data_IF_202028903926
#
_entry.id   IF_202028903926
#
_cell.length_a   1.000
_cell.length_b   1.000
_cell.length_c   1.000
_cell.angle_alpha   90.00
_cell.angle_beta   90.00
_cell.angle_gamma   90.00
#
_symmetry.space_group_name_H-M   'P 1'
#
loop_
_entity.id
_entity.type
_entity.pdbx_description
1 polymer ?
#
# COMPACT_ATOMS: atom_id res chain seq x y z
N UNK A 1 -21.72 37.77 -16.27
CA UNK A 1 -21.69 36.37 -17.11
C UNK A 1 -20.27 35.80 -17.48
N UNK A 2 -19.50 36.63 -18.74
CA UNK A 2 -18.45 36.23 -19.07
C UNK A 2 -17.28 36.13 -18.04
N UNK A 3 -17.19 36.93 -17.04
CA UNK A 3 -16.14 36.82 -16.21
C UNK A 3 -16.50 35.43 -15.37
N UNK A 4 -17.21 34.88 -15.26
CA UNK A 4 -17.37 33.58 -14.54
C UNK A 4 -17.69 32.51 -15.73
N UNK A 5 -17.73 32.46 -16.49
CA UNK A 5 -17.59 31.14 -17.55
C UNK A 5 -15.68 31.03 -17.76
N UNK A 6 -15.05 32.68 -18.21
CA UNK A 6 -13.36 32.63 -17.50
C UNK A 6 -13.00 31.86 -16.62
N UNK A 7 -13.58 31.84 -15.16
CA UNK A 7 -12.79 31.51 -14.25
C UNK A 7 -13.73 30.18 -14.50
N UNK A 8 -14.76 29.39 -14.86
CA UNK A 8 -14.96 27.96 -14.71
C UNK A 8 -14.22 27.45 -15.66
N UNK A 9 -13.89 27.73 -17.02
CA UNK A 9 -12.53 27.73 -18.14
C UNK A 9 -11.40 27.42 -17.54
N UNK A 10 -10.68 28.15 -16.46
CA UNK A 10 -9.46 28.60 -16.26
C UNK A 10 -9.52 27.43 -15.10
N UNK A 11 -10.38 26.62 -13.81
CA UNK A 11 -10.30 26.28 -12.82
C UNK A 11 -11.02 24.51 -13.41
N UNK A 12 -11.87 24.53 -14.69
CA UNK A 12 -11.24 22.75 -15.71
C UNK A 12 -9.89 23.09 -15.73
N UNK A 13 -9.35 23.43 -16.60
CA UNK A 13 -8.25 22.94 -17.12
C UNK A 13 -7.00 23.16 -15.82
N UNK A 14 -7.08 23.60 -14.86
CA UNK A 14 -6.06 23.49 -14.13
C UNK A 14 -6.24 21.96 -13.01
N UNK A 15 -7.75 21.72 -13.48
CA UNK A 15 -8.37 20.44 -12.79
C UNK A 15 -7.70 18.97 -13.01
N UNK A 16 -7.42 18.93 -14.49
CA UNK A 16 -7.12 18.04 -15.09
C UNK A 16 -5.73 18.06 -15.13
N UNK A 17 -4.98 18.99 -14.98
CA UNK A 17 -3.51 18.85 -14.53
C UNK A 17 -3.42 18.39 -13.17
N UNK A 18 -3.94 19.48 -12.31
CA UNK A 18 -3.60 18.60 -10.81
C UNK A 18 -4.02 16.78 -10.66
N UNK A 19 -4.75 16.74 -10.99
CA UNK A 19 -5.61 15.56 -10.70
C UNK A 19 -4.86 13.97 -11.03
N UNK A 20 -3.91 14.16 -11.85
CA UNK A 20 -3.29 12.97 -12.51
C UNK A 20 -2.24 13.04 -11.22
N UNK A 21 -1.51 14.61 -10.67
CA UNK A 21 -0.40 14.19 -9.87
C UNK A 21 -0.89 13.99 -8.31
N UNK A 22 -2.29 14.29 -7.94
CA UNK A 22 -2.72 13.86 -6.75
C UNK A 22 -3.11 12.19 -6.87
N UNK A 23 -3.38 10.87 -7.88
CA UNK A 23 -3.13 10.02 -8.22
C UNK A 23 -2.53 9.11 -6.76
N UNK A 24 -2.95 8.24 -6.49
CA UNK A 24 -2.70 7.52 -5.17
C UNK A 24 -1.28 7.72 -5.57
N UNK A 25 -0.46 7.68 -5.02
CA UNK A 25 0.94 7.72 -4.38
C UNK A 25 0.81 6.35 -4.57
N UNK A 26 1.53 5.62 -5.13
CA UNK A 26 1.92 4.17 -5.40
C UNK A 26 3.04 4.10 -4.61
N UNK A 27 2.41 3.41 -4.11
CA UNK A 27 3.44 2.90 -2.43
C UNK A 27 4.12 2.11 -3.55
N UNK A 28 5.67 2.13 -2.87
CA UNK A 28 6.93 1.19 -3.76
C UNK A 28 6.16 -0.36 -3.20
N UNK A 29 5.73 -0.79 -4.33
CA UNK A 29 5.45 -2.44 -4.05
C UNK A 29 6.94 -2.94 -3.34
N UNK A 30 6.15 -3.24 -1.77
CA UNK A 30 6.97 -3.64 -1.31
C UNK A 30 7.20 -5.46 -1.73
N UNK A 31 8.35 -5.20 -2.50
CA UNK A 31 8.84 -6.37 -3.09
C UNK A 31 9.04 -7.92 -1.94
N UNK A 32 7.95 -7.88 -1.15
CA UNK A 32 7.89 -8.64 -0.27
C UNK A 32 8.00 -10.78 -1.07
N UNK A 33 9.04 -10.54 -1.04
CA UNK A 33 9.85 -12.02 -1.89
C UNK A 33 9.22 -12.70 -0.12
N UNK A 34 8.70 -12.71 -0.26
CA UNK A 34 7.54 -13.84 0.88
C UNK A 34 7.96 -15.14 0.72
N UNK A 35 9.36 -15.43 1.18
CA UNK A 35 9.15 -16.76 1.36
C UNK A 35 8.63 -17.43 3.07
N UNK A 36 7.84 -18.24 2.34
CA UNK A 36 6.91 -18.22 3.74
C UNK A 36 7.89 -18.56 4.86
N UNK A 37 7.49 -18.50 5.59
CA UNK A 37 8.22 -19.11 7.13
C UNK A 37 7.65 -20.03 7.43
N UNK A 38 7.10 -21.24 6.56
CA UNK A 38 6.43 -22.55 7.04
C UNK A 38 7.75 -23.49 6.74
N UNK A 39 7.74 -24.00 7.50
CA UNK A 39 8.75 -25.42 7.15
C UNK A 39 8.42 -27.05 7.68
N UNK A 40 8.28 -28.13 6.92
CA UNK A 40 8.01 -28.94 7.72
C UNK A 40 8.88 -29.71 8.54
N UNK A 41 8.30 -30.10 9.88
CA UNK A 41 8.92 -31.00 11.10
C UNK A 41 8.89 -32.31 10.79
N UNK A 42 10.24 -33.28 11.23
CA UNK A 42 10.25 -34.29 11.52
C UNK A 42 8.78 -35.20 11.13
N UNK A 43 7.97 -34.93 11.80
CA UNK A 43 6.49 -35.47 11.64
C UNK A 43 5.72 -35.16 10.49
N UNK A 44 6.25 -34.37 9.63
CA UNK A 44 5.55 -34.51 8.37
C UNK A 44 4.41 -32.88 8.51
N UNK A 45 4.79 -32.26 9.72
CA UNK A 45 3.38 -31.04 9.86
C UNK A 45 4.46 -29.81 9.97
N UNK A 46 3.45 -28.87 9.20
CA UNK A 46 3.73 -27.34 8.64
C UNK A 46 4.09 -26.26 10.37
N UNK A 47 5.01 -26.37 10.12
CA UNK A 47 5.29 -25.15 11.91
C UNK A 47 5.98 -24.00 10.82
N UNK A 48 6.00 -23.02 12.08
CA UNK A 48 6.36 -21.83 11.35
C UNK A 48 7.90 -21.43 12.14
N UNK A 49 8.60 -21.01 11.58
CA UNK A 49 10.37 -20.86 11.78
C UNK A 49 10.32 -20.05 12.67
N UNK A 50 10.30 -20.27 13.97
CA UNK A 50 10.66 -19.32 15.06
C UNK A 50 12.05 -19.43 15.63
N UNK A 51 13.26 -18.24 14.56
CA UNK A 51 14.31 -17.90 14.36
C UNK A 51 14.17 -17.10 15.34
N UNK A 52 14.34 -16.87 16.88
CA UNK A 52 14.09 -15.96 17.83
C UNK A 52 14.13 -14.56 17.53
N UNK A 53 12.73 -14.14 17.39
CA UNK A 53 12.32 -12.80 18.57
C UNK A 53 11.31 -13.09 19.15
N UNK A 54 11.20 -12.84 20.32
CA UNK A 54 10.48 -13.63 21.61
C UNK A 54 9.23 -12.19 21.23
N UNK A 55 8.26 -12.12 20.05
CA UNK A 55 7.39 -11.13 20.14
C UNK A 55 5.84 -12.25 21.22
N UNK A 56 5.84 -12.22 21.94
CA UNK A 56 4.86 -12.38 23.04
C UNK A 56 3.29 -12.04 22.42
N UNK A 57 2.55 -12.41 21.69
CA UNK A 57 1.57 -12.07 20.88
C UNK A 57 0.22 -11.67 22.57
N UNK A 58 0.40 -10.85 23.10
CA UNK A 58 -0.46 -10.82 24.40
C UNK A 58 -1.91 -10.41 23.74
N UNK A 59 -2.70 -11.48 24.11
CA UNK A 59 -4.08 -11.35 24.12
C UNK A 59 -4.92 -10.38 25.19
N UNK A 60 -5.48 -9.64 24.90
CA UNK A 60 -6.85 -8.65 25.78
C UNK A 60 -7.56 -9.16 25.05
#
# INVERSE_FOLDING_TARGET
MTAFYIVLKVSALLAIIVLPLIGPKKKKPVTVKAMSNLSVNENGYLEHFTGSTMDHHSVY
#
